data_IF_223169510196
#
_entry.id   IF_223169510196
#
_cell.length_a   1.000
_cell.length_b   1.000
_cell.length_c   1.000
_cell.angle_alpha   90.00
_cell.angle_beta   90.00
_cell.angle_gamma   90.00
#
_symmetry.space_group_name_H-M   'P 1'
#
loop_
_entity.id
_entity.type
_entity.pdbx_description
1 polymer ?
#
# COMPACT_ATOMS: atom_id res chain seq x y z
N UNK A 1 42.77 18.27 -0.14
CA UNK A 1 42.00 19.33 0.97
C UNK A 1 40.95 18.71 1.87
N UNK A 2 40.61 18.61 2.98
CA UNK A 2 39.98 17.82 3.88
C UNK A 2 38.55 19.05 3.85
N UNK A 3 37.40 18.85 2.75
CA UNK A 3 36.40 20.13 2.71
C UNK A 3 35.66 19.06 3.29
N UNK A 4 35.52 19.88 4.58
CA UNK A 4 34.57 19.17 5.65
C UNK A 4 33.62 20.92 6.15
N UNK A 5 32.32 20.37 6.04
CA UNK A 5 31.42 21.59 5.81
C UNK A 5 31.59 21.96 7.60
N UNK A 6 31.83 23.03 8.29
CA UNK A 6 31.51 23.18 9.23
C UNK A 6 30.83 22.96 10.23
N UNK A 7 30.21 22.72 11.41
CA UNK A 7 29.49 22.25 12.22
C UNK A 7 28.78 23.65 12.72
N UNK A 8 29.49 24.90 12.84
CA UNK A 8 29.17 26.01 13.35
C UNK A 8 29.54 27.35 12.93
N UNK A 9 29.06 28.30 13.19
CA UNK A 9 29.45 29.67 12.11
C UNK A 9 30.78 29.94 12.37
N UNK A 10 31.39 30.00 11.42
CA UNK A 10 33.21 29.90 11.32
C UNK A 10 33.78 31.27 9.93
N UNK A 11 34.71 31.90 10.73
CA UNK A 11 35.00 33.34 10.23
C UNK A 11 35.47 33.23 8.30
N UNK A 12 35.04 34.33 7.88
CA UNK A 12 35.50 34.65 6.07
C UNK A 12 37.34 34.63 6.16
N UNK A 13 38.03 33.66 5.71
CA UNK A 13 39.20 34.31 5.74
C UNK A 13 39.74 35.17 5.08
N UNK A 14 38.70 36.10 4.39
CA UNK A 14 39.16 37.11 3.51
C UNK A 14 38.80 38.63 4.31
N UNK A 15 37.73 38.73 5.07
CA UNK A 15 37.15 39.67 5.94
C UNK A 15 36.91 39.92 7.06
N UNK A 16 37.18 38.53 7.49
CA UNK A 16 37.08 38.18 9.12
C UNK A 16 35.73 38.05 9.70
N UNK A 17 34.38 38.15 8.85
CA UNK A 17 33.43 38.16 9.28
C UNK A 17 32.94 36.62 9.23
N UNK A 18 31.99 36.46 10.57
CA UNK A 18 31.50 34.68 10.87
C UNK A 18 29.96 34.72 9.80
N UNK A 19 30.62 33.52 9.04
CA UNK A 19 29.28 33.22 8.36
C UNK A 19 28.54 32.16 8.75
N UNK A 20 27.43 31.62 8.45
CA UNK A 20 26.70 30.49 8.33
C UNK A 20 27.50 29.22 7.77
N UNK A 21 27.41 28.00 8.20
CA UNK A 21 27.90 27.03 7.93
C UNK A 21 27.40 26.32 6.42
N UNK A 22 26.03 27.37 6.27
CA UNK A 22 24.99 26.93 5.23
C UNK A 22 25.28 27.65 4.23
N UNK A 23 26.18 28.37 4.05
CA UNK A 23 26.59 29.38 3.21
C UNK A 23 27.79 29.46 2.26
N UNK A 24 27.44 29.55 0.62
CA UNK A 24 28.91 28.96 0.06
C UNK A 24 29.90 30.00 -0.40
N UNK A 25 28.94 31.50 0.34
CA UNK A 25 29.52 32.80 0.06
C UNK A 25 29.57 33.75 1.16
N UNK A 26 30.48 34.51 1.64
CA UNK A 26 30.72 35.23 2.37
C UNK A 26 29.38 36.82 2.51
N UNK A 27 28.56 36.72 3.27
CA UNK A 27 27.78 37.86 3.49
C UNK A 27 27.97 39.07 3.40
N UNK A 28 29.53 39.29 3.73
CA UNK A 28 29.58 41.24 3.34
C UNK A 28 30.30 41.16 2.99
N UNK A 29 31.30 40.25 2.23
CA UNK A 29 32.31 40.08 1.37
C UNK A 29 32.27 40.25 -0.25
N UNK A 30 31.33 38.71 0.16
CA UNK A 30 30.52 37.66 -1.18
C UNK A 30 32.00 36.98 -1.60
N UNK A 31 33.22 37.18 -1.02
CA UNK A 31 34.07 35.65 -1.19
C UNK A 31 33.76 34.26 -1.17
N UNK A 32 33.84 33.51 -2.13
CA UNK A 32 33.48 32.21 -2.07
C UNK A 32 33.65 31.65 -0.72
N UNK A 33 33.35 30.79 -0.06
CA UNK A 33 33.86 30.28 1.29
C UNK A 33 34.70 28.63 0.98
N UNK A 34 35.50 28.13 1.78
CA UNK A 34 35.98 27.23 1.28
C UNK A 34 35.27 25.56 1.69
N UNK A 35 34.03 25.97 2.39
CA UNK A 35 33.40 25.11 2.69
C UNK A 35 32.40 24.53 1.11
N UNK A 36 32.38 25.59 0.46
CA UNK A 36 31.29 25.97 -0.58
C UNK A 36 30.85 24.81 -1.89
N UNK A 37 32.05 23.97 -1.95
CA UNK A 37 32.26 22.67 -2.57
C UNK A 37 31.41 21.55 -2.69
N UNK A 38 31.58 21.60 -0.90
CA UNK A 38 30.99 20.31 0.26
C UNK A 38 29.45 20.85 0.26
N UNK A 39 28.96 21.78 0.65
CA UNK A 39 27.80 21.88 0.61
C UNK A 39 27.16 21.96 -0.83
N UNK A 40 27.87 22.54 -2.03
CA UNK A 40 26.66 21.64 -3.02
C UNK A 40 26.56 20.35 -2.98
N UNK A 41 27.82 19.45 -2.71
CA UNK A 41 27.71 18.06 -2.72
C UNK A 41 26.96 17.57 -1.74
N UNK A 42 26.81 18.45 -0.65
CA UNK A 42 25.43 17.86 0.26
C UNK A 42 24.26 18.19 -0.37
N UNK A 43 23.87 19.14 -0.63
CA UNK A 43 22.30 19.41 -1.35
C UNK A 43 22.36 19.05 -2.73
N UNK A 44 23.25 18.14 -3.49
CA UNK A 44 23.06 17.46 -4.88
C UNK A 44 22.24 16.22 -4.31
N UNK A 45 23.28 15.37 -3.04
CA UNK A 45 23.03 14.41 -2.39
C UNK A 45 21.48 14.07 -2.03
N UNK A 46 21.60 15.26 -1.24
CA UNK A 46 19.97 16.00 -0.45
C UNK A 46 18.50 15.26 -1.63
N UNK A 47 18.76 15.82 -2.74
CA UNK A 47 18.02 16.03 -3.97
C UNK A 47 17.75 15.03 -4.56
N UNK A 48 18.69 14.37 -4.66
CA UNK A 48 18.94 12.79 -4.84
C UNK A 48 18.19 11.87 -4.14
N UNK A 49 18.32 11.89 -3.08
CA UNK A 49 17.38 10.80 -1.79
C UNK A 49 16.06 11.29 -1.84
N UNK A 50 15.74 12.58 -1.94
CA UNK A 50 14.65 13.03 -2.32
C UNK A 50 13.80 12.40 -3.08
N UNK A 51 14.53 12.33 -4.41
CA UNK A 51 14.04 11.75 -5.30
C UNK A 51 13.54 9.89 -5.89
N UNK A 52 14.88 9.80 -4.83
CA UNK A 52 14.42 8.58 -4.30
C UNK A 52 13.67 7.91 -3.73
N UNK A 53 13.53 8.74 -2.80
CA UNK A 53 12.33 8.33 -1.62
C UNK A 53 11.31 8.71 -2.34
N UNK A 54 10.94 9.52 -3.37
CA UNK A 54 9.69 9.58 -4.43
C UNK A 54 9.33 8.45 -5.66
N UNK A 55 10.47 7.94 -5.77
CA UNK A 55 10.39 6.68 -6.75
C UNK A 55 10.14 5.52 -5.94
N UNK A 56 10.59 5.62 -4.37
CA UNK A 56 10.18 3.99 -4.17
C UNK A 56 8.81 4.19 -3.30
N UNK A 57 8.12 5.30 -2.96
CA UNK A 57 6.55 5.56 -2.14
C UNK A 57 5.92 5.06 -3.79
N UNK A 58 6.49 5.54 -5.14
CA UNK A 58 5.46 5.48 -6.19
C UNK A 58 5.07 3.65 -6.21
N UNK A 59 6.46 3.37 -5.86
CA UNK A 59 6.34 1.93 -6.54
C UNK A 59 5.91 1.13 -5.38
N UNK A 60 5.55 1.38 -3.72
CA UNK A 60 4.61 0.91 -3.07
C UNK A 60 3.43 1.04 -3.35
N UNK A 61 3.29 2.26 -4.39
CA UNK A 61 1.74 2.28 -4.48
C UNK A 61 1.10 1.66 -5.16
N UNK A 62 2.25 1.30 -6.21
CA UNK A 62 1.79 0.27 -7.17
C UNK A 62 1.91 -0.74 -6.73
N UNK A 63 2.36 -1.53 -6.16
CA UNK A 63 2.26 -2.78 -5.31
C UNK A 63 1.20 -2.78 -4.64
N UNK A 64 0.94 -2.01 -3.51
CA UNK A 64 -0.35 -2.11 -2.73
C UNK A 64 -1.67 -1.87 -4.36
N UNK A 65 -1.60 -1.50 -5.05
CA UNK A 65 -2.86 -0.74 -6.03
C UNK A 65 -3.10 -2.84 -6.38
N UNK A 66 -2.07 -3.37 -6.87
CA UNK A 66 -1.69 -4.66 -7.36
C UNK A 66 -2.32 -5.86 -6.60
N UNK A 67 -1.88 -5.57 -5.23
CA UNK A 67 -2.56 -6.14 -4.25
C UNK A 67 -3.97 -6.48 -4.04
N UNK A 68 -4.46 -5.07 -3.75
CA UNK A 68 -6.22 -4.64 -3.86
C UNK A 68 -6.73 -5.31 -4.94
N UNK A 69 -5.99 -5.73 -5.89
CA UNK A 69 -6.93 -5.70 -7.05
C UNK A 69 -6.88 -7.60 -6.69
N UNK A 70 -5.91 -7.96 -6.50
CA UNK A 70 -5.72 -9.72 -5.92
C UNK A 70 -6.60 -10.34 -5.29
N UNK A 71 -6.68 -9.29 -4.05
CA UNK A 71 -7.55 -9.74 -3.05
C UNK A 71 -9.10 -9.53 -3.45
N UNK A 72 -9.37 -8.54 -3.98
CA UNK A 72 -11.20 -8.59 -4.39
C UNK A 72 -11.34 -9.91 -5.39
N UNK A 73 -10.65 -10.68 -5.66
CA UNK A 73 -10.73 -11.48 -6.79
C UNK A 73 -10.92 -12.88 -5.96
N UNK A 74 -10.30 -13.11 -4.77
CA UNK A 74 -10.39 -14.15 -3.85
C UNK A 74 -12.14 -13.98 -2.85
N UNK A 75 -11.98 -12.49 -2.66
CA UNK A 75 -13.30 -12.25 -1.61
C UNK A 75 -14.53 -13.03 -2.36
N UNK A 76 -14.58 -12.81 -3.56
CA UNK A 76 -15.68 -13.22 -4.68
C UNK A 76 -15.80 -14.23 -5.12
N UNK A 77 -15.09 -15.55 -5.20
CA UNK A 77 -15.04 -16.19 -5.07
C UNK A 77 -15.52 -17.09 -3.44
N UNK A 78 -15.52 -16.78 -2.94
CA UNK A 78 -15.88 -17.19 -1.51
C UNK A 78 -17.46 -17.51 -1.26
N UNK A 79 -18.28 -16.36 -1.75
CA UNK A 79 -19.52 -16.06 -1.60
C UNK A 79 -20.25 -16.86 -2.77
N UNK A 80 -19.60 -16.54 -3.93
CA UNK A 80 -20.41 -16.85 -5.04
C UNK A 80 -20.12 -18.70 -5.31
N UNK A 81 -19.31 -18.88 -5.02
CA UNK A 81 -19.40 -20.50 -5.36
C UNK A 81 -20.79 -21.59 -4.53
N UNK A 82 -20.58 -20.79 -2.91
CA UNK A 82 -21.86 -21.56 -2.45
C UNK A 82 -23.08 -21.31 -2.79
N UNK A 83 -23.43 -20.49 -3.00
CA UNK A 83 -24.73 -19.70 -4.14
C UNK A 83 -24.98 -20.47 -5.53
N UNK A 84 -23.95 -20.68 -6.40
CA UNK A 84 -24.02 -21.15 -7.39
C UNK A 84 -24.20 -22.72 -6.92
N UNK A 85 -23.79 -23.12 -6.42
CA UNK A 85 -24.10 -24.63 -5.23
C UNK A 85 -25.58 -24.94 -4.87
N UNK A 86 -25.98 -24.06 -4.45
CA UNK A 86 -27.43 -23.82 -3.43
C UNK A 86 -28.61 -23.99 -4.61
N UNK A 87 -28.23 -22.74 -5.52
CA UNK A 87 -29.13 -23.05 -6.84
C UNK A 87 -29.29 -24.19 -7.50
N UNK A 88 -27.92 -24.79 -7.70
CA UNK A 88 -28.37 -26.44 -8.61
C UNK A 88 -28.87 -27.20 -8.29
N UNK A 89 -28.62 -27.39 -6.29
CA UNK A 89 -29.58 -28.35 -5.67
C UNK A 89 -31.06 -27.80 -5.77
N UNK A 90 -31.12 -26.68 -5.66
CA UNK A 90 -32.80 -26.17 -5.72
C UNK A 90 -33.39 -26.79 -6.62
N UNK A 91 -33.05 -26.37 -7.86
CA UNK A 91 -33.70 -26.50 -9.11
C UNK A 91 -33.76 -28.57 -9.35
N UNK A 92 -32.62 -28.89 -8.97
CA UNK A 92 -32.52 -30.05 -8.69
C UNK A 92 -33.82 -30.96 -8.19
N UNK A 93 -33.83 -30.29 -6.66
CA UNK A 93 -35.23 -30.85 -6.17
C UNK A 93 -36.37 -30.42 -6.17
N UNK A 94 -36.36 -29.21 -7.21
CA UNK A 94 -37.31 -29.13 -7.69
C UNK A 94 -37.88 -29.31 -9.18
N UNK A 95 -37.67 -29.87 -9.79
CA UNK A 95 -37.47 -31.13 -10.92
C UNK A 95 -38.03 -32.24 -10.48
N UNK A 96 -37.11 -32.60 -9.52
CA UNK A 96 -37.68 -33.71 -8.55
C UNK A 96 -39.47 -33.83 -7.95
N UNK A 97 -39.55 -33.00 -7.38
CA UNK A 97 -40.77 -32.25 -6.49
C UNK A 97 -41.83 -32.23 -8.16
N UNK A 98 -41.53 -31.74 -9.24
CA UNK A 98 -42.32 -31.63 -10.19
C UNK A 98 -42.71 -32.54 -11.16
N UNK A 99 -41.35 -33.70 -11.06
CA UNK A 99 -41.77 -34.84 -11.96
C UNK A 99 -42.28 -36.17 -10.77
N UNK A 100 -42.23 -35.76 -9.43
CA UNK A 100 -42.67 -37.01 -8.49
C UNK A 100 -44.10 -36.42 -7.73
N UNK A 101 -45.07 -35.76 -8.05
CA UNK A 101 -46.09 -35.62 -8.01
C UNK A 101 -47.25 -36.83 -7.43
N UNK A 102 -46.61 -37.68 -7.06
CA UNK A 102 -47.39 -39.02 -6.51
C UNK A 102 -46.61 -39.46 -5.49
N UNK A 103 -46.46 -38.88 -3.98
CA UNK A 103 -46.16 -39.44 -3.13
C UNK A 103 -45.67 -38.61 -2.09
N UNK A 104 -46.04 -38.21 -0.88
CA UNK A 104 -45.43 -37.31 0.12
C UNK A 104 -44.46 -37.83 1.33
N UNK A 105 -43.79 -37.32 1.44
CA UNK A 105 -42.71 -38.20 2.63
C UNK A 105 -41.11 -37.09 1.77
N UNK A 106 -41.00 -36.20 1.72
CA UNK A 106 -39.72 -35.48 1.36
C UNK A 106 -39.60 -33.87 1.65
N UNK A 107 -40.58 -33.59 2.84
CA UNK A 107 -40.58 -32.31 3.86
C UNK A 107 -39.64 -31.90 4.63
N UNK A 108 -39.11 -33.31 4.95
CA UNK A 108 -37.63 -33.67 6.51
C UNK A 108 -36.75 -33.18 6.29
N UNK A 109 -36.37 -33.38 4.97
CA UNK A 109 -34.60 -33.44 4.73
C UNK A 109 -34.37 -32.04 4.26
N UNK A 110 -35.29 -31.22 3.56
CA UNK A 110 -34.62 -29.78 3.13
C UNK A 110 -35.00 -28.53 4.13
N UNK A 111 -35.95 -28.92 5.10
CA UNK A 111 -36.05 -28.12 5.85
C UNK A 111 -34.47 -28.30 6.75
N UNK A 112 -33.87 -29.54 7.43
CA UNK A 112 -32.86 -29.90 7.90
C UNK A 112 -31.43 -29.50 7.09
N UNK A 113 -31.30 -29.06 5.43
CA UNK A 113 -30.55 -28.85 5.14
C UNK A 113 -29.93 -27.23 5.25
N UNK A 114 -31.73 -26.47 5.09
CA UNK A 114 -31.71 -25.10 5.36
C UNK A 114 -30.99 -24.54 6.61
N UNK A 115 -31.56 -25.18 7.92
CA UNK A 115 -30.94 -25.30 8.89
C UNK A 115 -29.73 -24.94 9.15
N UNK A 116 -29.17 -26.18 8.78
CA UNK A 116 -27.38 -26.34 8.46
C UNK A 116 -26.48 -25.40 8.04
N UNK A 117 -27.10 -24.97 7.28
CA UNK A 117 -26.69 -23.89 6.14
C UNK A 117 -26.78 -22.10 7.06
N UNK A 118 -27.64 -22.10 7.61
CA UNK A 118 -27.83 -21.21 8.72
C UNK A 118 -27.20 -21.02 9.78
N UNK A 119 -26.84 -22.42 10.36
CA UNK A 119 -26.21 -22.54 11.66
C UNK A 119 -24.26 -22.46 11.17
N UNK A 120 -23.92 -22.89 9.97
CA UNK A 120 -22.64 -22.68 9.41
C UNK A 120 -22.42 -20.63 8.92
N UNK A 121 -23.50 -20.31 9.36
CA UNK A 121 -23.35 -18.84 8.69
C UNK A 121 -23.32 -18.11 9.68
N UNK A 122 -23.70 -18.61 11.09
CA UNK A 122 -23.72 -17.70 12.62
C UNK A 122 -22.27 -18.13 13.13
N UNK A 123 -21.76 -19.09 13.08
CA UNK A 123 -20.46 -19.16 13.87
C UNK A 123 -18.95 -18.60 13.30
N UNK A 124 -18.78 -17.72 12.81
CA UNK A 124 -17.88 -16.94 12.10
C UNK A 124 -18.48 -15.40 12.40
#
# INVERSE_FOLDING_TARGET
>A
MNSSIPNSATACPKCGTFNSPKMGACTMCGARLPWADALQNVLAQQRQHQADQAAFQAQQNRQATMQQAGETMENIASWVLPIVGVCAVILVVGAVMLAGAKGGFIILPVGLIVRLIMASFWND
#
